data_IF_487875616302
#
_entry.id   IF_487875616302
#
_cell.length_a   1.000
_cell.length_b   1.000
_cell.length_c   1.000
_cell.angle_alpha   90.00
_cell.angle_beta   90.00
_cell.angle_gamma   90.00
#
_symmetry.space_group_name_H-M   'P 1'
#
loop_
_entity.id
_entity.type
_entity.pdbx_description
1 polymer ?
#
# COMPACT_ATOMS: atom_id res chain seq x y z
N UNK A 1 4.50 -6.11 1.73
CA UNK A 1 3.56 -7.14 2.06
C UNK A 1 2.43 -6.78 3.11
N UNK A 2 0.95 -7.76 2.81
CA UNK A 2 -0.34 -7.53 3.61
C UNK A 2 -0.12 -7.65 5.16
N UNK A 3 -1.59 -7.04 5.78
CA UNK A 3 -1.23 -7.11 7.45
C UNK A 3 -0.96 -8.81 7.81
N UNK A 4 -1.94 -9.53 7.11
CA UNK A 4 -1.27 -10.89 7.39
C UNK A 4 -0.29 -11.52 7.77
N UNK A 5 0.45 -11.60 6.43
CA UNK A 5 1.83 -11.64 6.01
C UNK A 5 2.16 -11.23 7.12
N UNK A 6 2.77 -9.70 7.63
CA UNK A 6 3.46 -9.07 9.10
C UNK A 6 2.82 -10.16 9.97
N UNK A 7 1.55 -10.48 10.12
CA UNK A 7 0.98 -11.18 11.65
C UNK A 7 1.86 -11.91 11.77
N UNK A 8 1.71 -13.03 10.30
CA UNK A 8 2.20 -14.59 10.60
C UNK A 8 3.81 -14.14 10.67
N UNK A 9 4.71 -13.48 9.99
CA UNK A 9 5.87 -13.14 10.10
C UNK A 9 6.48 -12.95 11.85
N UNK A 10 5.18 -12.16 12.91
CA UNK A 10 5.82 -11.84 14.40
C UNK A 10 5.05 -12.91 15.24
N UNK A 11 4.58 -13.96 14.37
CA UNK A 11 3.38 -14.87 14.91
C UNK A 11 2.34 -14.63 15.61
N UNK A 12 1.34 -13.77 15.58
CA UNK A 12 0.68 -13.35 15.47
C UNK A 12 -0.32 -13.34 14.33
N UNK A 13 -1.71 -13.78 14.91
CA UNK A 13 -2.98 -13.91 14.55
C UNK A 13 -3.54 -13.21 13.08
N UNK A 14 -3.61 -11.81 14.13
CA UNK A 14 -4.04 -10.54 14.06
C UNK A 14 -3.57 -9.51 14.32
N UNK A 15 -3.34 -8.16 13.79
CA UNK A 15 -2.80 -6.90 14.54
C UNK A 15 -3.70 -5.83 13.89
N UNK A 16 -4.31 -5.41 15.13
CA UNK A 16 -4.62 -4.04 15.05
C UNK A 16 -4.04 -3.12 14.32
N UNK A 17 -4.28 -1.58 13.37
CA UNK A 17 -3.64 -0.55 12.52
C UNK A 17 -2.75 -0.12 13.89
N UNK A 18 -2.55 0.49 14.76
CA UNK A 18 -1.65 0.40 15.61
C UNK A 18 -0.47 -0.43 16.25
N UNK A 19 -0.65 -1.51 16.17
CA UNK A 19 0.68 -2.57 16.22
C UNK A 19 0.86 -2.91 14.83
N UNK A 20 0.32 -2.74 13.25
CA UNK A 20 1.00 -2.85 12.05
C UNK A 20 1.87 -1.56 12.11
N UNK A 21 1.65 -0.66 12.36
CA UNK A 21 2.39 0.21 12.43
C UNK A 21 3.88 0.42 13.38
N UNK A 22 3.68 0.08 14.15
CA UNK A 22 4.34 -0.21 15.51
C UNK A 22 5.73 -1.63 15.21
N UNK A 23 4.89 -2.79 14.31
CA UNK A 23 5.71 -3.74 13.68
C UNK A 23 6.67 -3.40 12.46
N UNK A 24 5.76 -2.29 11.68
CA UNK A 24 6.58 -1.75 10.11
C UNK A 24 7.46 -1.17 10.34
N UNK A 25 7.82 -0.16 11.14
CA UNK A 25 8.45 0.14 11.71
C UNK A 25 9.95 -0.36 12.11
N UNK A 26 9.25 -1.19 13.38
CA UNK A 26 10.67 -2.14 13.81
C UNK A 26 11.21 -3.16 12.85
N UNK A 27 10.49 -3.94 11.68
CA UNK A 27 10.97 -4.45 10.72
C UNK A 27 11.68 -2.80 9.54
N UNK A 28 11.15 -2.55 9.62
CA UNK A 28 12.59 -1.55 8.72
C UNK A 28 13.82 -0.85 9.32
N UNK A 29 13.74 -0.90 10.51
CA UNK A 29 14.78 -0.60 11.27
C UNK A 29 15.71 -2.20 11.68
N UNK A 30 15.03 -3.11 11.54
CA UNK A 30 15.81 -4.11 11.65
C UNK A 30 16.66 -4.66 10.12
N UNK A 31 15.76 -4.19 9.38
CA UNK A 31 16.60 -4.50 7.52
C UNK A 31 17.03 -2.93 7.17
N UNK A 32 17.08 -2.05 7.90
CA UNK A 32 17.76 -1.06 7.21
C UNK A 32 16.98 -0.67 5.27
N UNK A 33 16.14 -0.96 5.78
CA UNK A 33 15.07 -0.68 4.34
C UNK A 33 13.73 -0.38 4.25
N UNK A 34 13.42 0.61 3.51
CA UNK A 34 11.57 1.35 4.06
C UNK A 34 11.06 0.11 3.50
N UNK A 35 9.93 -0.31 4.30
CA UNK A 35 8.73 -0.97 4.68
C UNK A 35 7.31 -1.03 4.77
N UNK A 36 6.54 -1.53 3.51
CA UNK A 36 4.99 -0.91 3.14
C UNK A 36 4.59 -2.44 3.29
N UNK A 37 3.50 -1.86 4.30
CA UNK A 37 2.52 -3.09 4.69
C UNK A 37 0.63 -2.30 4.25
N UNK A 38 0.09 -3.21 3.24
CA UNK A 38 -1.18 -2.86 3.00
C UNK A 38 -1.98 -3.39 4.00
N UNK A 39 -3.32 -2.71 4.30
CA UNK A 39 -4.27 -2.98 5.36
C UNK A 39 -5.90 -3.10 4.39
N UNK A 40 -5.76 -3.43 3.19
CA UNK A 40 -7.02 -3.49 2.86
C UNK A 40 -7.68 -2.43 2.57
N UNK A 41 -9.30 -2.48 3.19
CA UNK A 41 -9.74 -0.41 3.25
C UNK A 41 -9.03 0.21 4.01
N UNK A 42 -8.44 0.21 4.70
CA UNK A 42 -7.30 0.85 5.82
C UNK A 42 -6.52 1.75 5.27
N UNK A 43 -5.95 1.66 3.95
CA UNK A 43 -4.91 1.62 3.20
C UNK A 43 -3.93 1.49 3.31
N UNK A 44 -2.80 2.05 3.74
CA UNK A 44 -1.15 1.36 3.53
C UNK A 44 -0.23 2.39 4.15
N UNK A 45 0.32 1.58 5.14
CA UNK A 45 1.71 2.55 5.89
C UNK A 45 3.00 2.10 5.54
N UNK A 46 3.89 3.13 5.44
CA UNK A 46 5.34 2.95 4.77
C UNK A 46 6.01 3.19 6.17
N UNK A 47 7.38 2.71 6.22
CA UNK A 47 7.76 2.93 7.51
C UNK A 47 9.53 3.36 6.93
N UNK A 48 10.43 4.03 7.23
CA UNK A 48 11.86 4.14 6.97
C UNK A 48 12.59 3.68 8.05
N UNK A 49 13.92 3.76 7.50
CA UNK A 49 14.83 2.70 8.93
C UNK A 49 15.19 4.41 9.56
N UNK A 50 15.12 5.52 9.53
CA UNK A 50 15.43 6.55 9.89
C UNK A 50 14.11 7.00 11.01
N UNK A 51 12.97 6.38 10.85
CA UNK A 51 11.45 6.22 11.96
C UNK A 51 10.85 6.48 11.51
N UNK A 52 10.79 7.56 10.50
CA UNK A 52 9.69 8.41 9.27
C UNK A 52 8.34 7.06 9.34
N UNK A 53 7.56 7.09 9.48
CA UNK A 53 5.66 6.35 9.29
C UNK A 53 4.68 7.13 8.97
N UNK A 54 4.26 6.62 7.90
CA UNK A 54 3.03 7.13 7.36
C UNK A 54 2.55 6.23 7.10
N UNK A 55 0.69 7.10 7.12
CA UNK A 55 -0.26 6.03 7.08
C UNK A 55 -1.17 6.81 5.94
N UNK A 56 -1.68 6.32 4.19
CA UNK A 56 -2.11 6.63 3.39
C UNK A 56 -3.29 5.92 3.53
N UNK A 57 -4.51 6.63 4.04
CA UNK A 57 -6.10 5.73 3.62
C UNK A 57 -6.45 5.35 2.20
N UNK A 58 -7.39 4.42 2.26
CA UNK A 58 -7.58 4.36 0.85
C UNK A 58 -8.77 5.33 0.37
N UNK A 59 -9.11 5.36 -0.88
CA UNK A 59 -9.61 6.52 -1.61
C UNK A 59 -11.22 5.63 -1.04
N UNK A 60 -12.11 6.77 -1.56
CA UNK A 60 -13.70 5.89 -1.00
C UNK A 60 -14.05 5.24 -2.33
N UNK A 61 -14.70 4.15 -1.95
CA UNK A 61 -15.72 3.13 -3.44
C UNK A 61 -16.98 3.94 -3.95
N UNK A 62 -17.02 3.81 -5.05
CA UNK A 62 -17.52 4.78 -6.01
C UNK A 62 -18.32 3.97 -6.79
N UNK A 63 -18.15 2.27 -6.75
CA UNK A 63 -19.17 1.83 -7.34
C UNK A 63 -18.70 0.43 -7.38
N UNK A 64 -19.68 -0.65 -7.63
CA UNK A 64 -19.01 -1.88 -7.48
C UNK A 64 -17.91 -2.15 -7.71
N UNK A 65 -17.13 -3.21 -6.98
CA UNK A 65 -15.47 -3.30 -6.56
C UNK A 65 -14.96 -5.06 -6.71
N UNK A 66 -14.29 -4.76 -7.79
CA UNK A 66 -13.10 -6.00 -7.84
C UNK A 66 -11.91 -6.32 -7.53
N UNK A 67 -11.46 -6.99 -6.18
CA UNK A 67 -10.26 -6.74 -5.44
C UNK A 67 -9.26 -7.13 -6.31
N UNK A 68 -9.47 -8.16 -7.12
CA UNK A 68 -8.65 -8.68 -7.94
C UNK A 68 -7.45 -8.45 -8.27
N UNK A 69 -6.04 -8.48 -8.26
CA UNK A 69 -4.99 -7.68 -9.01
C UNK A 69 -4.73 -6.00 -8.12
N UNK A 70 -5.40 -6.19 -7.44
CA UNK A 70 -5.33 -4.63 -6.37
C UNK A 70 -3.74 -4.37 -5.51
N UNK A 71 -3.40 -5.65 -5.01
CA UNK A 71 -2.38 -6.10 -4.69
C UNK A 71 -0.74 -5.77 -5.41
N UNK A 72 -1.25 -6.75 -6.40
CA UNK A 72 -0.28 -6.48 -8.07
C UNK A 72 0.14 -4.88 -8.36
N UNK A 73 -0.95 -4.30 -8.54
CA UNK A 73 -1.03 -2.75 -8.12
C UNK A 73 -0.15 -1.81 -7.59
N UNK A 74 -0.78 -2.09 -6.27
CA UNK A 74 0.32 -1.42 -5.31
C UNK A 74 1.45 -1.66 -5.51
N UNK A 75 2.03 -3.01 -5.51
CA UNK A 75 3.30 -3.68 -5.83
C UNK A 75 4.34 -2.69 -6.94
N UNK A 76 3.53 -3.14 -7.95
CA UNK A 76 4.32 -2.21 -9.63
C UNK A 76 4.60 -1.06 -9.16
N UNK A 77 3.44 0.03 -8.78
CA UNK A 77 3.41 1.27 -8.45
C UNK A 77 4.24 1.70 -7.47
N UNK A 78 4.56 1.29 -6.27
CA UNK A 78 4.99 1.84 -5.46
C UNK A 78 6.74 1.40 -6.20
N UNK A 79 7.12 -0.02 -6.82
CA UNK A 79 8.35 0.31 -7.39
C UNK A 79 8.59 0.91 -8.19
N UNK A 80 7.68 1.66 -9.24
CA UNK A 80 8.17 2.61 -9.93
C UNK A 80 8.68 3.95 -9.71
N UNK A 81 7.28 3.94 -8.25
CA UNK A 81 7.53 5.77 -7.44
C UNK A 81 8.98 5.74 -6.74
N UNK A 82 9.87 4.67 -5.81
CA UNK A 82 10.68 4.62 -5.66
C UNK A 82 11.86 4.64 -6.22
N UNK A 83 12.03 3.80 -7.89
CA UNK A 83 12.78 4.14 -8.62
C UNK A 83 12.98 5.51 -9.29
N UNK A 84 11.58 6.06 -9.58
CA UNK A 84 11.88 7.75 -9.87
C UNK A 84 12.68 8.56 -8.70
N UNK A 85 12.83 7.94 -7.39
CA UNK A 85 13.23 8.37 -5.99
C UNK A 85 11.60 9.48 -5.55
N UNK A 86 10.26 8.91 -5.68
CA UNK A 86 9.61 9.51 -4.82
C UNK A 86 9.66 9.78 -3.62
N UNK A 87 9.19 10.39 -2.88
CA UNK A 87 8.95 10.74 -1.30
C UNK A 87 8.12 8.91 -0.94
N UNK A 88 8.13 8.81 0.81
CA UNK A 88 7.45 8.35 1.41
C UNK A 88 6.40 8.37 1.21
N UNK A 89 5.62 9.37 1.18
CA UNK A 89 4.33 10.10 0.57
C UNK A 89 3.90 10.00 -0.85
N UNK A 90 4.54 10.04 -1.24
CA UNK A 90 4.22 10.28 -2.68
C UNK A 90 4.05 9.25 -3.13
N UNK A 91 4.73 7.70 -2.78
CA UNK A 91 5.08 6.60 -2.97
C UNK A 91 3.54 5.87 -2.76
N UNK A 92 3.17 6.35 -1.44
CA UNK A 92 2.25 6.03 -0.88
C UNK A 92 0.59 6.53 -1.55
N UNK A 93 0.67 7.36 -1.69
CA UNK A 93 -0.49 8.47 -2.59
C UNK A 93 -0.72 7.86 -3.77
N UNK A 94 0.54 7.26 -4.77
CA UNK A 94 0.53 6.64 -5.97
C UNK A 94 -0.12 5.83 -6.03
N UNK A 95 0.61 4.88 -5.41
CA UNK A 95 -0.26 3.09 -4.57
C UNK A 95 -1.44 2.97 -4.59
N UNK A 96 -2.10 4.38 -3.52
CA UNK A 96 -3.80 3.71 -3.41
C UNK A 96 -4.33 4.32 -4.66
N UNK A 97 -3.95 5.34 -5.05
CA UNK A 97 -4.78 5.70 -6.22
C UNK A 97 -4.81 5.16 -7.57
N UNK A 98 -3.56 4.39 -7.77
CA UNK A 98 -3.36 2.64 -8.73
C UNK A 98 -4.54 1.69 -8.11
N UNK A 99 -4.17 1.25 -7.00
CA UNK A 99 -5.58 0.31 -6.35
C UNK A 99 -6.64 0.81 -6.73
N UNK A 100 -7.13 1.89 -6.42
CA UNK A 100 -8.60 2.43 -6.68
C UNK A 100 -9.13 2.16 -7.90
N UNK A 101 -8.24 2.13 -8.73
CA UNK A 101 -8.37 2.41 -10.01
C UNK A 101 -8.37 0.50 -10.15
N UNK A 102 -7.77 -0.12 -9.81
CA UNK A 102 -7.75 -1.34 -10.38
C UNK A 102 -8.66 -2.15 -9.66
N UNK A 103 -9.59 -1.72 -8.54
CA UNK A 103 -10.43 -2.84 -7.91
C UNK A 103 -11.88 -1.84 -8.62
N UNK A 104 -12.11 -0.35 -9.00
CA UNK A 104 -12.94 -0.34 -9.86
C UNK A 104 -13.51 -0.91 -11.35
N UNK A 105 -12.10 -1.80 -11.93
CA UNK A 105 -12.18 -2.40 -13.06
C UNK A 105 -12.82 -3.57 -13.15
N UNK A 106 -14.30 -3.51 -13.29
CA UNK A 106 -14.71 -5.34 -12.96
C UNK A 106 -14.38 -6.41 -13.80
N UNK A 107 -14.08 -7.95 -13.26
CA UNK A 107 -14.25 -8.89 -14.20
C UNK A 107 -12.90 -8.99 -15.17
N UNK A 108 -11.76 -8.47 -14.61
CA UNK A 108 -10.71 -8.35 -15.41
C UNK A 108 -9.63 -7.99 -14.13
N UNK A 109 -8.13 -8.29 -14.50
CA UNK A 109 -7.08 -8.18 -13.57
C UNK A 109 -7.18 -6.50 -14.23
N UNK A 110 -7.15 -5.65 -13.31
CA UNK A 110 -7.47 -4.09 -13.75
C UNK A 110 -5.92 -3.58 -14.05
N UNK A 111 -5.51 -2.66 -14.87
CA UNK A 111 -4.34 -2.00 -14.73
C UNK A 111 -4.76 -0.19 -14.13
N UNK A 112 -3.76 0.97 -14.36
CA UNK A 112 -3.70 1.78 -13.58
C UNK A 112 -2.74 2.79 -14.58
N UNK A 113 -3.80 3.87 -15.54
CA UNK A 113 -2.55 4.44 -16.41
C UNK A 113 -2.05 5.51 -16.06
N UNK A 114 -1.76 6.17 -16.41
CA UNK A 114 -0.94 7.52 -15.87
C UNK A 114 -2.40 8.42 -15.91
N UNK A 115 -2.81 8.49 -16.51
CA UNK A 115 -4.26 9.30 -17.16
C UNK A 115 -5.08 9.08 -15.95
N UNK A 116 -5.28 7.66 -15.92
CA UNK A 116 -6.56 7.10 -14.48
C UNK A 116 -5.39 7.72 -13.34
N UNK A 117 -4.61 7.84 -13.11
CA UNK A 117 -4.11 8.13 -11.72
C UNK A 117 -4.16 9.92 -11.62
N UNK A 118 -3.74 10.34 -13.06
CA UNK A 118 -4.76 11.93 -12.78
C UNK A 118 -5.79 12.34 -12.53
N UNK A 119 -6.82 11.55 -13.09
CA UNK A 119 -7.96 11.38 -12.67
C UNK A 119 -8.79 11.42 -11.23
N UNK A 120 -7.78 11.20 -10.15
CA UNK A 120 -8.37 10.93 -9.00
C UNK A 120 -7.24 11.72 -8.12
N UNK A 121 -6.84 12.63 -8.35
CA UNK A 121 -6.09 13.63 -7.58
C UNK A 121 -7.43 14.68 -7.49
#
# INVERSE_FOLDING_TARGET
MNADELGSWRGREKLEPDQIKTEAKFLSQQTGQRVFVSMADQGIVGADPEGKLVHTKSLPIRSPIDIVGAGDSVTANLCAALAASATLEESLQISMKAASCVIHQLGTTGTATREDLMHLT
#
